data_IF_386960612491
#
_entry.id   IF_386960612491
#
_cell.length_a   1.000
_cell.length_b   1.000
_cell.length_c   1.000
_cell.angle_alpha   90.00
_cell.angle_beta   90.00
_cell.angle_gamma   90.00
#
_symmetry.space_group_name_H-M   'P 1'
#
loop_
_entity.id
_entity.type
_entity.pdbx_description
1 polymer ?
#
# COMPACT_ATOMS: atom_id res chain seq x y z
N UNK A 1 22.39 -21.52 69.75
CA UNK A 1 22.15 -21.29 67.95
C UNK A 1 21.08 -22.39 67.80
N UNK A 2 20.24 -21.89 67.05
CA UNK A 2 19.58 -23.54 66.71
C UNK A 2 19.89 -24.23 65.36
N UNK A 3 20.36 -25.37 65.94
CA UNK A 3 20.33 -26.44 64.32
C UNK A 3 19.40 -26.45 64.22
N UNK A 4 19.02 -26.04 63.07
CA UNK A 4 17.55 -26.41 61.66
C UNK A 4 17.99 -27.90 61.26
N UNK A 5 16.99 -28.90 61.70
CA UNK A 5 16.77 -29.85 61.73
C UNK A 5 16.96 -30.49 59.88
N UNK A 6 17.94 -31.72 60.08
CA UNK A 6 19.09 -31.93 58.17
C UNK A 6 18.11 -31.86 57.28
N UNK A 7 16.68 -32.10 57.56
CA UNK A 7 15.54 -31.84 56.25
C UNK A 7 15.12 -30.53 55.64
N UNK A 8 15.24 -29.88 56.66
CA UNK A 8 15.49 -28.18 56.17
C UNK A 8 16.52 -27.66 55.08
N UNK A 9 18.13 -28.42 55.93
CA UNK A 9 19.28 -28.20 55.02
C UNK A 9 19.06 -29.10 53.84
N UNK A 10 18.32 -30.32 53.56
CA UNK A 10 18.32 -30.97 52.55
C UNK A 10 17.22 -29.75 51.35
N UNK A 11 16.09 -29.42 52.26
CA UNK A 11 15.01 -29.13 51.60
C UNK A 11 15.63 -27.32 50.68
N UNK A 12 16.59 -26.47 51.39
CA UNK A 12 17.07 -25.54 50.85
C UNK A 12 17.86 -25.66 49.60
N UNK A 13 18.99 -26.91 49.81
CA UNK A 13 19.94 -27.39 48.74
C UNK A 13 18.94 -28.00 47.70
N UNK A 14 17.74 -28.39 47.67
CA UNK A 14 17.01 -28.66 46.71
C UNK A 14 16.61 -27.50 45.63
N UNK A 15 16.16 -26.47 46.66
CA UNK A 15 15.28 -25.37 45.95
C UNK A 15 16.39 -24.45 45.79
N UNK A 16 18.04 -24.19 45.96
CA UNK A 16 18.99 -23.72 45.06
C UNK A 16 19.19 -24.23 43.74
N UNK A 17 18.59 -25.92 43.23
CA UNK A 17 18.93 -26.59 42.41
C UNK A 17 17.53 -25.92 41.17
N UNK A 18 16.64 -26.12 42.04
CA UNK A 18 15.47 -26.15 41.18
C UNK A 18 14.76 -24.86 40.85
N UNK A 19 15.06 -23.70 41.56
CA UNK A 19 15.12 -22.30 41.46
C UNK A 19 15.38 -21.89 40.23
N UNK A 20 16.89 -21.78 39.55
CA UNK A 20 17.81 -21.73 38.49
C UNK A 20 16.82 -22.47 37.25
N UNK A 21 16.80 -24.03 37.53
CA UNK A 21 15.63 -24.75 36.48
C UNK A 21 14.54 -23.83 36.38
N UNK A 22 13.88 -23.68 37.02
CA UNK A 22 12.61 -23.45 37.17
C UNK A 22 12.40 -21.83 36.32
N UNK A 23 13.48 -21.37 36.71
CA UNK A 23 13.76 -19.85 35.54
C UNK A 23 13.89 -20.23 34.42
N UNK A 24 15.06 -20.83 34.62
CA UNK A 24 15.14 -21.25 32.75
C UNK A 24 14.46 -22.03 31.98
N UNK A 25 13.55 -22.61 32.69
CA UNK A 25 12.24 -23.44 31.92
C UNK A 25 11.09 -22.73 31.36
N UNK A 26 11.09 -21.41 32.81
CA UNK A 26 9.83 -20.17 32.12
C UNK A 26 10.44 -19.33 31.16
N UNK A 27 12.10 -18.66 31.40
CA UNK A 27 12.39 -18.02 30.22
C UNK A 27 12.23 -18.70 29.00
N UNK A 28 12.55 -19.86 28.63
CA UNK A 28 12.65 -20.63 27.51
C UNK A 28 10.99 -21.07 27.03
N UNK A 29 10.22 -21.52 27.65
CA UNK A 29 8.63 -21.52 27.44
C UNK A 29 8.30 -19.82 27.00
N UNK A 30 8.75 -18.80 27.80
CA UNK A 30 8.36 -17.08 27.50
C UNK A 30 9.09 -17.32 25.76
N UNK A 31 10.42 -17.48 25.37
CA UNK A 31 10.36 -17.17 24.11
C UNK A 31 9.92 -18.19 23.23
N UNK A 32 9.33 -19.14 23.06
CA UNK A 32 8.99 -20.19 22.04
C UNK A 32 7.63 -19.59 22.35
N UNK A 33 7.17 -19.35 23.44
CA UNK A 33 5.72 -18.65 23.00
C UNK A 33 5.80 -17.50 21.80
N UNK A 34 6.42 -16.29 22.30
CA UNK A 34 6.80 -15.01 21.69
C UNK A 34 6.97 -15.28 19.89
N UNK A 35 8.09 -17.04 19.71
CA UNK A 35 8.05 -16.68 18.82
C UNK A 35 7.09 -17.53 18.06
N UNK A 36 6.18 -18.27 18.52
CA UNK A 36 4.96 -19.04 17.69
C UNK A 36 3.80 -17.36 17.45
N UNK A 37 3.98 -16.76 18.08
CA UNK A 37 3.15 -15.25 18.14
C UNK A 37 3.58 -14.84 16.92
N UNK A 38 4.88 -14.24 16.62
CA UNK A 38 5.47 -13.64 15.47
C UNK A 38 5.01 -14.75 14.10
N UNK A 39 5.57 -15.63 14.25
CA UNK A 39 4.96 -16.81 12.68
C UNK A 39 3.72 -16.79 12.79
N UNK A 40 3.12 -16.61 13.50
CA UNK A 40 1.44 -16.87 13.15
C UNK A 40 0.96 -15.46 12.80
N UNK A 41 1.74 -13.87 12.90
CA UNK A 41 1.65 -13.05 12.45
C UNK A 41 2.12 -12.68 10.89
N UNK A 42 2.87 -13.48 10.31
CA UNK A 42 3.45 -13.40 8.87
C UNK A 42 2.75 -14.33 7.95
N UNK A 43 2.31 -15.54 8.41
CA UNK A 43 1.36 -15.99 7.96
C UNK A 43 -0.02 -15.40 7.81
N UNK A 44 -0.39 -14.96 8.48
CA UNK A 44 -1.77 -13.60 8.03
C UNK A 44 -1.25 -12.03 6.91
N UNK A 45 -0.24 -12.12 7.18
CA UNK A 45 0.39 -10.65 6.17
C UNK A 45 0.66 -11.58 4.88
N UNK A 46 1.44 -12.85 4.82
CA UNK A 46 1.25 -13.07 3.46
C UNK A 46 -0.17 -13.43 2.87
N UNK A 47 -0.97 -13.96 3.62
CA UNK A 47 -2.40 -14.45 3.30
C UNK A 47 -2.82 -12.70 2.99
N UNK A 48 -2.80 -11.55 3.55
CA UNK A 48 -3.55 -10.43 2.71
C UNK A 48 -2.52 -9.77 1.89
N UNK A 49 -1.78 -10.30 1.30
CA UNK A 49 -1.06 -9.36 0.32
C UNK A 49 -0.95 -10.21 -0.84
N UNK A 50 -1.16 -11.33 -0.82
CA UNK A 50 -1.69 -12.74 -1.41
C UNK A 50 -2.58 -11.84 -2.37
N UNK A 51 -3.67 -11.18 -1.57
CA UNK A 51 -4.93 -11.04 -2.39
C UNK A 51 -4.86 -9.24 -2.51
N UNK A 52 -3.67 -7.99 -1.91
CA UNK A 52 -3.76 -6.95 -2.10
C UNK A 52 -3.38 -6.63 -3.31
N UNK A 53 -1.98 -7.31 -3.91
CA UNK A 53 -1.09 -7.60 -4.70
C UNK A 53 -2.05 -7.09 -6.03
N UNK A 54 -2.63 -8.14 -6.62
CA UNK A 54 -3.46 -8.16 -7.70
C UNK A 54 -4.17 -6.86 -8.14
N UNK A 55 -4.88 -6.32 -6.72
CA UNK A 55 -5.92 -5.47 -6.96
C UNK A 55 -5.07 -4.13 -7.13
N UNK A 56 -3.81 -4.14 -6.57
CA UNK A 56 -2.89 -2.71 -7.29
C UNK A 56 -2.42 -3.28 -8.57
N UNK A 57 -2.40 -3.82 -9.10
CA UNK A 57 -1.80 -4.20 -10.56
C UNK A 57 -2.96 -4.05 -11.16
N UNK A 58 -4.18 -4.37 -10.77
CA UNK A 58 -5.34 -3.78 -11.39
C UNK A 58 -5.74 -2.58 -11.55
N UNK A 59 -5.41 -2.27 -10.26
CA UNK A 59 -5.93 -0.72 -10.25
C UNK A 59 -4.22 0.02 -11.19
N UNK A 60 -3.78 -0.28 -11.61
CA UNK A 60 -2.65 0.55 -12.07
C UNK A 60 -2.74 0.23 -13.81
N UNK A 61 -3.32 -0.95 -13.89
CA UNK A 61 -3.92 -1.24 -15.15
C UNK A 61 -4.85 0.23 -15.75
N UNK A 62 -5.91 -0.29 -15.20
CA UNK A 62 -6.93 0.87 -15.07
C UNK A 62 -6.77 2.12 -14.68
N UNK A 63 -6.02 2.92 -14.14
CA UNK A 63 -5.17 4.16 -14.09
C UNK A 63 -4.81 4.36 -15.76
N UNK A 64 -3.99 3.29 -16.13
CA UNK A 64 -3.42 3.50 -17.39
C UNK A 64 -4.70 3.74 -18.65
N UNK A 65 -5.15 2.62 -18.30
CA UNK A 65 -6.63 2.48 -19.88
C UNK A 65 -7.74 3.56 -19.33
N UNK A 66 -8.20 4.24 -18.49
CA UNK A 66 -8.86 5.44 -18.05
C UNK A 66 -8.37 6.69 -18.21
N UNK A 67 -6.51 7.04 -17.95
CA UNK A 67 -6.15 8.31 -18.42
C UNK A 67 -6.18 8.01 -20.09
N UNK A 68 -6.04 7.53 -20.47
CA UNK A 68 -5.94 7.34 -21.87
C UNK A 68 -7.12 7.30 -23.16
N UNK A 69 -7.99 6.68 -22.04
CA UNK A 69 -9.58 6.89 -22.26
C UNK A 69 -10.01 8.45 -22.50
N UNK A 70 -9.39 9.44 -21.28
CA UNK A 70 -9.68 10.70 -20.74
C UNK A 70 -8.92 11.22 -21.77
N UNK A 71 -8.22 11.10 -22.02
CA UNK A 71 -7.18 11.79 -23.33
C UNK A 71 -7.36 11.98 -24.54
N UNK A 72 -7.81 10.04 -24.66
CA UNK A 72 -7.91 10.27 -26.61
C UNK A 72 -9.68 9.93 -26.86
N UNK A 73 -10.58 10.03 -26.47
CA UNK A 73 -11.79 9.36 -25.81
C UNK A 73 -12.01 8.47 -26.04
N UNK A 74 -11.67 7.39 -26.80
CA UNK A 74 -11.55 6.03 -27.12
C UNK A 74 -11.21 5.36 -25.57
N UNK A 75 -12.21 4.23 -25.24
CA UNK A 75 -11.82 3.18 -24.14
C UNK A 75 -11.37 2.18 -25.07
N UNK A 76 -9.81 1.88 -24.38
CA UNK A 76 -9.20 0.09 -25.00
C UNK A 76 -10.16 -0.72 -24.75
N UNK A 77 -10.56 -1.44 -25.70
CA UNK A 77 -11.32 -2.66 -25.56
C UNK A 77 -11.02 -3.30 -24.24
N UNK A 78 -9.79 -3.82 -23.28
CA UNK A 78 -9.70 -4.19 -22.40
C UNK A 78 -9.99 -3.84 -21.28
N UNK A 79 -10.86 -2.08 -21.14
CA UNK A 79 -11.01 -2.14 -20.35
C UNK A 79 -12.30 -2.11 -19.19
N UNK A 80 -13.53 -3.24 -19.57
CA UNK A 80 -14.09 -3.26 -19.05
C UNK A 80 -13.96 -5.24 -18.62
N UNK A 81 -12.63 -5.67 -19.17
CA UNK A 81 -12.54 -6.43 -18.65
C UNK A 81 -11.32 -6.83 -17.19
N UNK A 82 -10.46 -5.42 -17.53
CA UNK A 82 -9.62 -4.84 -16.44
C UNK A 82 -10.66 -4.50 -14.85
N UNK A 83 -11.85 -3.86 -15.21
CA UNK A 83 -12.80 -3.61 -14.45
C UNK A 83 -13.15 -4.55 -13.68
N UNK A 84 -13.98 -5.84 -14.42
CA UNK A 84 -14.45 -7.42 -14.02
C UNK A 84 -13.39 -7.93 -12.94
N UNK A 85 -12.25 -8.01 -13.21
CA UNK A 85 -11.22 -8.62 -12.68
C UNK A 85 -10.52 -7.72 -11.56
N UNK A 86 -10.72 -6.05 -11.90
CA UNK A 86 -10.22 -5.47 -10.14
C UNK A 86 -11.71 -5.31 -9.66
N UNK A 87 -12.51 -5.46 -9.82
CA UNK A 87 -13.70 -5.86 -8.73
C UNK A 87 -13.88 -7.43 -8.10
N UNK A 88 -13.90 -8.39 -9.05
CA UNK A 88 -13.64 -10.03 -8.26
C UNK A 88 -12.00 -9.63 -6.95
N UNK A 89 -10.95 -9.03 -7.65
CA UNK A 89 -9.64 -9.35 -6.62
C UNK A 89 -10.37 -7.85 -5.85
N UNK A 90 -10.73 -7.18 -5.62
CA UNK A 90 -11.52 -5.96 -4.49
C UNK A 90 -12.21 -7.29 -3.34
N UNK A 91 -13.32 -8.01 -3.86
CA UNK A 91 -14.03 -8.59 -3.34
C UNK A 91 -13.29 -9.55 -2.30
N UNK A 92 -12.17 -10.12 -2.90
CA UNK A 92 -11.23 -11.55 -2.54
C UNK A 92 -10.83 -10.63 -1.12
N UNK A 93 -9.93 -9.49 -1.73
CA UNK A 93 -9.67 -8.32 -0.79
C UNK A 93 -10.62 -8.13 0.56
N UNK A 94 -12.04 -8.30 0.38
CA UNK A 94 -12.91 -7.56 1.09
C UNK A 94 -13.35 -8.83 2.12
N UNK A 95 -13.27 -10.24 1.88
CA UNK A 95 -13.22 -11.17 1.99
C UNK A 95 -12.53 -11.06 3.67
N UNK A 96 -11.10 -11.19 3.10
CA UNK A 96 -9.68 -11.20 3.59
C UNK A 96 -9.68 -10.09 4.71
N UNK A 97 -9.71 -8.83 4.65
CA UNK A 97 -10.08 -7.66 4.76
C UNK A 97 -11.37 -7.84 6.42
N UNK A 98 -12.12 -8.81 6.08
CA UNK A 98 -13.29 -9.00 6.94
C UNK A 98 -12.52 -9.80 8.14
N UNK A 99 -11.74 -11.08 7.42
CA UNK A 99 -11.09 -11.50 8.43
C UNK A 99 -10.03 -11.55 9.47
N UNK A 100 -9.18 -10.58 8.68
CA UNK A 100 -7.44 -10.14 9.45
C UNK A 100 -7.50 -9.46 9.74
N UNK A 101 -8.31 -7.99 9.44
CA UNK A 101 -8.62 -6.57 9.53
C UNK A 101 -8.25 -5.83 11.12
N UNK A 102 -8.90 -6.75 12.13
CA UNK A 102 -9.29 -6.48 13.14
C UNK A 102 -7.86 -6.79 14.07
N UNK A 103 -7.27 -8.06 13.60
CA UNK A 103 -5.70 -8.39 13.85
C UNK A 103 -4.33 -7.95 13.63
N UNK A 104 -4.83 -7.40 12.42
CA UNK A 104 -3.77 -6.59 11.67
C UNK A 104 -3.75 -4.76 11.49
N UNK A 105 -5.12 -4.29 12.13
CA UNK A 105 -5.16 -2.50 12.40
C UNK A 105 -5.76 -1.90 11.14
N UNK A 106 -6.12 -2.84 10.19
CA UNK A 106 -6.09 -2.57 8.54
C UNK A 106 -7.60 -1.57 8.66
N UNK A 107 -8.75 -1.70 9.92
CA UNK A 107 -10.04 -0.79 9.24
C UNK A 107 -9.46 0.79 8.19
N UNK A 108 -8.99 1.60 9.35
CA UNK A 108 -8.96 2.69 9.07
C UNK A 108 -8.25 3.01 7.56
N UNK A 109 -7.39 2.33 7.08
CA UNK A 109 -6.55 2.25 5.72
C UNK A 109 -7.72 1.57 4.74
N UNK A 110 -8.26 0.44 4.93
CA UNK A 110 -9.09 0.04 4.19
C UNK A 110 -10.26 1.04 3.83
N UNK A 111 -10.86 1.31 4.95
CA UNK A 111 -12.25 2.77 4.78
C UNK A 111 -11.21 3.84 3.66
N UNK A 112 -10.18 4.50 3.55
CA UNK A 112 -9.73 4.95 3.05
C UNK A 112 -9.15 4.30 1.49
N UNK A 113 -9.40 3.39 1.61
CA UNK A 113 -9.27 2.48 -0.05
C UNK A 113 -10.06 2.79 -0.45
N UNK A 114 -11.44 2.07 0.30
CA UNK A 114 -12.78 2.48 -0.31
C UNK A 114 -13.28 4.10 -0.83
N UNK A 115 -13.29 4.70 -0.19
CA UNK A 115 -13.08 6.26 -0.06
C UNK A 115 -12.43 6.37 -1.44
N UNK A 116 -11.40 6.61 -1.63
CA UNK A 116 -10.57 6.85 -3.21
C UNK A 116 -11.10 6.00 -4.24
N UNK A 117 -11.54 4.88 -4.04
CA UNK A 117 -12.05 3.95 -4.91
C UNK A 117 -13.32 4.82 -5.22
N UNK A 118 -14.59 5.41 -4.65
CA UNK A 118 -15.41 5.86 -4.71
C UNK A 118 -15.32 7.19 -5.85
N UNK A 119 -14.21 7.78 -5.36
CA UNK A 119 -13.66 8.98 -5.75
C UNK A 119 -13.01 8.78 -7.53
N UNK A 120 -13.08 7.47 -7.78
CA UNK A 120 -12.23 7.51 -9.50
C UNK A 120 -13.75 7.45 -10.47
N UNK A 121 -14.11 6.95 -9.67
CA UNK A 121 -16.07 6.63 -10.31
C UNK A 121 -16.37 8.19 -10.55
N UNK A 122 -16.09 9.08 -9.72
CA UNK A 122 -16.75 10.63 -10.11
C UNK A 122 -15.68 11.48 -10.88
N UNK A 123 -14.31 11.00 -10.97
CA UNK A 123 -13.77 12.08 -11.55
C UNK A 123 -14.17 12.00 -13.31
N UNK A 124 -13.50 13.27 -13.85
CA UNK A 124 -14.03 13.33 -15.10
C UNK A 124 -12.92 14.37 -15.81
N UNK A 125 -12.29 14.17 -17.05
CA UNK A 125 -11.38 14.81 -17.58
C UNK A 125 -9.86 14.54 -17.00
N UNK A 126 -8.87 14.03 -18.14
CA UNK A 126 -7.61 14.14 -18.01
C UNK A 126 -7.07 13.93 -16.83
N UNK A 127 -6.83 14.74 -16.52
CA UNK A 127 -6.28 15.49 -14.79
C UNK A 127 -6.64 14.91 -13.65
N UNK A 128 -8.18 15.17 -13.81
CA UNK A 128 -8.90 14.35 -12.29
C UNK A 128 -8.86 13.11 -12.40
N UNK A 129 -8.98 12.17 -13.42
CA UNK A 129 -9.19 10.85 -13.10
C UNK A 129 -7.76 10.72 -13.16
N UNK A 130 -6.53 10.70 -13.81
CA UNK A 130 -4.90 10.25 -13.39
C UNK A 130 -4.96 10.73 -11.88
N UNK A 131 -5.63 12.03 -11.35
CA UNK A 131 -5.13 11.97 -9.68
C UNK A 131 -5.89 11.03 -8.85
N UNK A 132 -7.21 10.65 -9.53
CA UNK A 132 -8.26 9.74 -8.60
C UNK A 132 -7.61 8.76 -8.20
N UNK A 133 -7.11 8.25 -9.55
CA UNK A 133 -6.59 6.67 -9.70
C UNK A 133 -5.27 6.42 -9.02
N UNK A 134 -4.77 7.77 -9.22
CA UNK A 134 -3.59 7.65 -8.41
C UNK A 134 -3.29 7.45 -6.85
N UNK A 135 -4.46 8.10 -6.43
CA UNK A 135 -4.75 8.31 -4.84
C UNK A 135 -5.29 6.95 -4.17
N UNK A 136 -5.97 6.52 -5.50
CA UNK A 136 -6.78 5.00 -4.58
C UNK A 136 -5.50 3.99 -4.98
N UNK A 137 -5.06 4.01 -5.96
CA UNK A 137 -3.59 2.90 -5.77
C UNK A 137 -2.41 3.53 -4.84
N UNK A 138 -2.18 4.58 -4.39
CA UNK A 138 -1.42 5.24 -3.17
C UNK A 138 -2.17 4.62 -1.89
N UNK A 139 -3.38 4.51 -1.26
CA UNK A 139 -4.17 4.28 -0.48
C UNK A 139 -4.16 2.58 -0.19
N UNK A 140 -4.24 1.90 -1.49
CA UNK A 140 -3.93 0.77 -1.18
C UNK A 140 -2.41 0.18 -1.49
N UNK A 141 -1.58 0.91 -1.70
CA UNK A 141 0.28 0.79 -1.18
C UNK A 141 0.03 1.01 0.18
N UNK A 142 -0.42 2.23 0.80
CA UNK A 142 -0.02 2.26 1.99
C UNK A 142 -1.36 1.78 3.19
N UNK A 143 -2.00 0.81 2.92
CA UNK A 143 -2.47 -0.77 3.71
C UNK A 143 -1.86 -1.81 3.49
N UNK A 144 -1.06 -1.91 2.45
CA UNK A 144 -0.29 -2.95 1.94
C UNK A 144 0.79 -3.09 3.05
N UNK A 145 1.34 -1.29 3.16
CA UNK A 145 2.63 -1.16 4.02
C UNK A 145 2.14 -1.44 5.95
N UNK A 146 1.16 -0.91 5.86
CA UNK A 146 0.37 -1.33 6.91
C UNK A 146 0.22 -2.94 7.82
N UNK A 147 0.02 -3.44 6.62
CA UNK A 147 -0.18 -4.83 6.76
C UNK A 147 1.39 -5.66 6.91
N UNK A 148 2.45 -5.21 6.31
CA UNK A 148 3.65 -5.21 6.39
C UNK A 148 4.36 -5.11 7.87
N UNK A 149 4.25 -4.26 8.02
CA UNK A 149 4.47 -3.34 9.46
C UNK A 149 3.97 -3.97 10.75
N UNK A 150 2.56 -5.00 10.30
CA UNK A 150 2.04 -5.47 11.21
C UNK A 150 1.90 -7.12 11.16
N UNK A 151 2.56 -7.37 10.20
CA UNK A 151 3.03 -8.75 9.87
C UNK A 151 4.40 -9.06 10.08
N UNK A 152 5.25 -8.55 10.20
CA UNK A 152 6.66 -8.10 10.69
C UNK A 152 7.08 -8.79 8.99
N UNK A 153 6.52 -8.24 7.85
CA UNK A 153 6.63 -8.98 6.82
C UNK A 153 7.66 -7.25 5.41
N UNK A 154 7.82 -6.48 6.30
CA UNK A 154 8.52 -4.61 6.45
C UNK A 154 9.47 -5.35 5.54
N UNK A 155 10.31 -6.49 5.12
CA UNK A 155 11.60 -6.19 4.21
C UNK A 155 11.05 -6.61 2.08
N UNK A 156 9.93 -6.38 1.86
CA UNK A 156 9.57 -6.70 0.71
C UNK A 156 9.93 -5.50 -0.20
N UNK A 157 10.89 -5.40 -1.57
CA UNK A 157 11.05 -4.84 -2.28
C UNK A 157 10.73 -4.19 -3.25
N UNK A 158 9.11 -4.71 -3.56
CA UNK A 158 8.04 -3.89 -4.48
C UNK A 158 7.49 -2.37 -4.33
N UNK A 159 7.87 -2.08 -3.17
CA UNK A 159 7.31 -0.72 -2.53
C UNK A 159 7.65 0.33 -3.56
N UNK A 160 9.66 0.34 -3.37
CA UNK A 160 10.70 1.16 -4.20
C UNK A 160 10.51 1.14 -5.50
N UNK A 161 9.80 0.33 -5.99
CA UNK A 161 9.45 0.02 -7.62
C UNK A 161 7.79 0.65 -7.96
N UNK A 162 7.07 0.90 -6.47
CA UNK A 162 5.86 1.54 -7.45
C UNK A 162 6.27 3.23 -7.41
N UNK A 163 6.91 3.59 -6.41
CA UNK A 163 7.37 4.99 -6.69
C UNK A 163 8.30 5.00 -7.97
N UNK A 164 9.31 4.23 -8.13
CA UNK A 164 10.18 4.38 -9.34
C UNK A 164 9.28 4.56 -10.77
N UNK A 165 8.10 3.94 -10.63
CA UNK A 165 7.35 3.00 -12.06
C UNK A 165 6.25 4.54 -12.21
N UNK A 166 6.05 5.23 -10.78
CA UNK A 166 5.33 6.27 -10.91
C UNK A 166 6.22 7.63 -11.56
N UNK A 167 7.33 7.75 -11.03
CA UNK A 167 7.66 8.41 -11.47
C UNK A 167 8.41 8.47 -12.76
N UNK A 168 8.98 7.72 -13.19
CA UNK A 168 9.65 6.61 -14.57
C UNK A 168 8.11 6.81 -15.79
N UNK A 169 7.09 6.56 -15.50
CA UNK A 169 6.05 6.24 -16.11
C UNK A 169 5.01 7.18 -17.06
N UNK A 170 4.87 7.64 -15.26
CA UNK A 170 4.26 8.94 -15.69
C UNK A 170 4.06 10.10 -15.49
N UNK A 171 4.90 10.65 -13.98
CA UNK A 171 5.05 11.90 -13.84
C UNK A 171 6.23 12.54 -14.92
N UNK A 172 7.07 11.79 -15.03
CA UNK A 172 8.58 12.35 -16.43
C UNK A 172 7.79 12.50 -17.27
N UNK A 173 6.88 11.50 -18.00
CA UNK A 173 6.49 11.82 -19.34
C UNK A 173 4.87 12.86 -19.20
N UNK A 174 4.83 13.07 -18.15
CA UNK A 174 3.77 14.56 -18.35
C UNK A 174 4.55 15.45 -17.92
N UNK A 175 5.48 15.66 -17.09
CA UNK A 175 6.25 17.02 -17.17
C UNK A 175 7.35 17.11 -18.68
N UNK A 176 7.53 16.30 -19.47
CA UNK A 176 7.94 16.66 -20.86
C UNK A 176 7.03 16.79 -21.49
N UNK A 177 6.67 16.61 -21.37
CA UNK A 177 5.14 17.07 -22.38
C UNK A 177 4.86 18.73 -21.62
N UNK A 178 3.78 18.80 -21.03
CA UNK A 178 3.61 19.95 -20.09
C UNK A 178 4.98 21.23 -20.92
N UNK A 179 6.20 20.49 -20.25
CA UNK A 179 7.30 21.15 -20.80
C UNK A 179 7.60 21.82 -22.21
N UNK A 180 7.23 20.74 -23.03
CA UNK A 180 6.81 20.75 -24.60
C UNK A 180 5.53 21.84 -24.96
N UNK A 181 4.84 21.78 -24.58
CA UNK A 181 3.78 22.48 -24.59
C UNK A 181 3.86 23.90 -24.35
N UNK A 182 4.35 24.23 -23.21
CA UNK A 182 4.85 25.67 -22.57
C UNK A 182 6.01 26.36 -23.55
N UNK A 183 7.27 25.36 -23.97
CA UNK A 183 7.93 25.58 -25.19
C UNK A 183 7.39 25.89 -26.09
N UNK A 184 6.78 25.66 -27.10
CA UNK A 184 5.84 26.04 -28.37
C UNK A 184 4.92 26.80 -28.02
N UNK A 185 4.27 27.12 -26.79
CA UNK A 185 3.80 28.63 -26.93
C UNK A 185 4.23 29.72 -26.32
N UNK A 186 6.00 29.36 -25.52
CA UNK A 186 6.21 30.69 -25.86
C UNK A 186 7.24 31.17 -27.17
N UNK A 187 7.60 29.96 -27.98
CA UNK A 187 8.19 30.11 -29.31
C UNK A 187 7.08 30.86 -29.91
N UNK A 188 5.77 30.61 -29.83
CA UNK A 188 4.91 31.34 -30.65
C UNK A 188 4.54 32.47 -30.34
N UNK A 189 4.48 33.03 -28.95
CA UNK A 189 3.84 34.45 -28.46
C UNK A 189 5.37 34.89 -28.97
N UNK A 190 6.53 34.83 -29.03
CA UNK A 190 7.91 35.58 -29.45
C UNK A 190 7.83 35.75 -31.03
N UNK A 191 6.87 34.91 -31.50
CA UNK A 191 6.78 34.71 -33.21
C UNK A 191 5.68 36.50 -33.33
N UNK A 192 4.54 36.40 -32.23
CA UNK A 192 3.49 37.18 -32.35
C UNK A 192 3.84 38.52 -32.01
N UNK A 193 4.25 38.66 -30.76
CA UNK A 193 4.29 39.66 -30.13
C UNK A 193 3.84 39.95 -28.88
N UNK A 194 2.78 39.24 -29.05
CA UNK A 194 1.25 39.53 -28.09
C UNK A 194 0.85 38.24 -27.92
N UNK A 195 0.33 38.11 -26.53
CA UNK A 195 -0.61 36.56 -26.27
C UNK A 195 -1.80 36.45 -26.44
N UNK A 196 -2.36 35.77 -27.38
CA UNK A 196 -3.52 35.60 -27.87
C UNK A 196 -4.16 35.06 -26.53
N UNK A 197 -5.83 35.48 -26.65
CA UNK A 197 -6.75 34.67 -25.11
C UNK A 197 -6.92 33.21 -25.49
N UNK A 198 -6.39 32.70 -26.77
CA UNK A 198 -6.32 31.32 -27.26
C UNK A 198 -4.82 30.41 -26.18
N UNK A 199 -4.19 31.45 -26.42
CA UNK A 199 -2.67 30.83 -25.50
C UNK A 199 -2.66 30.96 -24.54
N UNK A 200 -3.70 32.33 -23.66
CA UNK A 200 -3.64 31.97 -22.58
C UNK A 200 -4.58 31.35 -21.94
N UNK A 201 -5.59 30.88 -22.25
CA UNK A 201 -6.50 29.70 -22.07
C UNK A 201 -5.43 28.22 -22.15
N UNK A 202 -4.62 28.01 -23.18
CA UNK A 202 -3.81 26.96 -23.57
C UNK A 202 -2.93 26.72 -21.97
N UNK A 203 -2.49 28.20 -21.39
CA UNK A 203 -1.31 28.26 -20.75
C UNK A 203 -1.72 27.62 -19.29
N UNK A 204 -3.46 28.15 -18.96
CA UNK A 204 -4.07 28.13 -17.85
C UNK A 204 -4.30 26.62 -18.09
N UNK A 205 -4.46 25.42 -18.70
CA UNK A 205 -4.53 23.81 -19.40
C UNK A 205 -3.22 23.48 -18.80
N UNK A 206 -2.00 23.86 -19.03
CA UNK A 206 -0.78 23.31 -18.72
C UNK A 206 -0.54 23.59 -17.17
N UNK A 207 -0.60 24.60 -16.20
CA UNK A 207 -0.37 24.95 -14.75
C UNK A 207 -1.50 24.46 -13.50
#
# INVERSE_FOLDING_TARGET
MGTLRFGLKALVICLMFIAPLAWVAWSDFSNKNTNIAFSAKEILGVEYNREIIPVINLAQQLRRDASAAAASGTAPPTLAEVQTQLKAAQDKLAAVDARLGADLGTAKLYAEVQTALAATQKASGFDAVFQAHTAHIQALVNLLMAVNDASNLTLDPDIDSYYLMDAVFFRIPDIVESSGKLRALGLGVMKTGSVTTEQMRMLNGII
#
